data_IF_765837170253
#
_entry.id   IF_765837170253
#
_cell.length_a   1.000
_cell.length_b   1.000
_cell.length_c   1.000
_cell.angle_alpha   90.00
_cell.angle_beta   90.00
_cell.angle_gamma   90.00
#
_symmetry.space_group_name_H-M   'P 1'
#
loop_
_entity.id
_entity.type
_entity.pdbx_description
1 polymer ?
#
# COMPACT_ATOMS: atom_id res chain seq x y z
N UNK A 1 37.30 72.64 -8.93
CA UNK A 1 36.05 71.84 -9.90
C UNK A 1 36.55 70.06 -8.93
N UNK A 2 34.99 69.34 -9.11
CA UNK A 2 34.70 68.33 -8.48
C UNK A 2 35.99 67.85 -7.30
N UNK A 3 34.95 67.29 -6.58
CA UNK A 3 35.31 66.08 -5.41
C UNK A 3 34.30 65.03 -6.19
N UNK A 4 33.95 63.89 -6.08
CA UNK A 4 33.93 63.24 -4.25
C UNK A 4 34.28 61.76 -4.05
N UNK A 5 34.72 61.31 -2.72
CA UNK A 5 34.03 59.74 -2.56
C UNK A 5 35.38 58.55 -1.99
N UNK A 6 35.21 57.67 -1.74
CA UNK A 6 34.76 57.33 -0.66
C UNK A 6 35.13 55.86 0.10
N UNK A 7 35.42 56.59 1.40
CA UNK A 7 35.36 54.93 2.73
C UNK A 7 35.57 53.38 2.20
N UNK A 8 36.00 52.83 3.46
CA UNK A 8 36.38 51.76 4.38
C UNK A 8 34.58 51.04 3.63
N UNK A 9 35.43 49.43 3.97
CA UNK A 9 34.21 48.67 4.68
C UNK A 9 34.63 46.86 4.49
N UNK A 10 35.09 46.53 5.33
CA UNK A 10 35.05 44.86 5.34
C UNK A 10 33.85 44.39 5.32
N UNK A 11 33.59 43.63 4.18
CA UNK A 11 32.10 42.58 3.19
C UNK A 11 31.94 41.63 4.83
N UNK A 12 31.11 41.84 5.64
CA UNK A 12 30.27 41.11 6.12
C UNK A 12 29.85 39.90 5.70
N UNK A 13 29.61 38.92 7.04
CA UNK A 13 28.95 37.72 7.27
C UNK A 13 27.77 37.36 6.53
N UNK A 14 27.62 36.51 5.65
CA UNK A 14 27.07 36.13 5.26
C UNK A 14 26.02 34.68 6.49
N UNK A 15 24.81 35.35 6.79
CA UNK A 15 23.91 35.10 6.42
C UNK A 15 23.16 33.57 6.41
N UNK A 16 22.43 33.32 7.36
CA UNK A 16 21.74 32.02 8.07
C UNK A 16 20.55 32.25 7.40
N UNK A 17 20.34 31.61 6.39
CA UNK A 17 19.02 31.25 5.07
C UNK A 17 18.81 29.97 5.27
N UNK A 18 17.35 28.92 5.73
CA UNK A 18 16.44 30.09 6.27
C UNK A 18 15.59 28.24 7.14
N UNK A 19 14.79 28.78 8.32
CA UNK A 19 14.11 27.79 8.83
C UNK A 19 13.30 26.99 7.84
N UNK A 20 13.40 25.99 7.09
CA UNK A 20 12.31 25.60 5.82
C UNK A 20 11.31 25.10 6.63
N UNK A 21 10.10 25.80 6.88
CA UNK A 21 8.96 25.58 7.51
C UNK A 21 8.53 24.36 7.58
N UNK A 22 8.38 23.75 8.76
CA UNK A 22 8.46 22.23 8.90
C UNK A 22 7.21 22.01 9.38
N UNK A 23 6.41 21.69 7.95
CA UNK A 23 5.00 20.98 7.89
C UNK A 23 5.15 19.78 8.93
N UNK A 24 4.06 20.01 10.18
CA UNK A 24 4.61 18.95 10.93
C UNK A 24 3.61 17.78 10.38
N UNK A 25 5.04 16.82 10.02
CA UNK A 25 4.43 15.76 9.67
C UNK A 25 3.69 14.77 10.76
N UNK A 26 2.30 14.76 10.06
CA UNK A 26 1.27 14.34 10.65
C UNK A 26 1.26 12.92 11.07
N UNK A 27 2.05 12.38 11.85
CA UNK A 27 2.56 10.87 12.17
C UNK A 27 0.96 10.19 12.69
N UNK A 28 -0.63 10.73 13.22
CA UNK A 28 -1.11 10.47 13.68
C UNK A 28 -2.21 9.54 12.86
N UNK A 29 -2.07 10.51 11.48
CA UNK A 29 -3.54 10.42 10.31
C UNK A 29 -3.01 9.44 9.57
N UNK A 30 -1.90 8.32 10.02
CA UNK A 30 -1.39 7.55 9.06
C UNK A 30 -0.72 6.51 9.83
N UNK A 31 -1.27 6.36 11.45
CA UNK A 31 -0.75 5.09 11.84
C UNK A 31 -2.35 3.86 11.63
N UNK A 32 -1.58 2.51 11.60
CA UNK A 32 -2.85 1.32 11.35
C UNK A 32 -3.05 0.99 12.95
N UNK A 33 -4.48 1.27 13.38
CA UNK A 33 -5.34 0.82 14.10
C UNK A 33 -4.77 -0.80 14.80
N UNK A 34 -4.55 -0.51 16.27
CA UNK A 34 -4.09 -1.90 16.69
C UNK A 34 -5.33 -2.77 16.41
N UNK A 35 -6.37 -2.66 16.55
CA UNK A 35 -7.58 -3.69 16.27
C UNK A 35 -7.35 -4.09 14.16
N UNK A 36 -6.24 -3.39 13.29
CA UNK A 36 -6.41 -3.24 11.96
C UNK A 36 -7.53 -4.93 11.19
N UNK A 37 -6.54 -5.98 11.86
CA UNK A 37 -7.31 -7.52 11.48
C UNK A 37 -8.58 -7.56 11.68
N UNK A 38 -9.86 -6.98 12.85
CA UNK A 38 -10.92 -7.51 12.68
C UNK A 38 -11.31 -6.43 12.04
N UNK A 39 -10.43 -5.50 11.07
CA UNK A 39 -11.45 -4.87 10.26
C UNK A 39 -11.31 -4.71 9.27
N UNK A 40 -10.38 -6.00 8.61
CA UNK A 40 -10.41 -6.46 6.96
C UNK A 40 -11.86 -7.14 6.98
N UNK A 41 -11.82 -6.68 5.22
CA UNK A 41 -13.19 -7.02 4.92
C UNK A 41 -12.81 -8.99 4.66
N UNK A 42 -14.25 -9.37 4.79
CA UNK A 42 -14.52 -10.85 4.63
C UNK A 42 -13.92 -11.60 3.48
N UNK A 43 -13.44 -12.27 3.63
CA UNK A 43 -12.01 -12.47 2.43
C UNK A 43 -12.69 -13.70 1.29
N UNK A 44 -14.22 -14.06 1.11
CA UNK A 44 -15.09 -14.39 -0.22
C UNK A 44 -15.30 -12.99 -0.52
N UNK A 45 -15.80 -12.01 -0.04
CA UNK A 45 -16.22 -11.07 -0.48
C UNK A 45 -15.45 -10.12 -1.25
N UNK A 46 -14.21 -9.94 -0.54
CA UNK A 46 -12.65 -9.50 -0.90
C UNK A 46 -12.63 -10.06 -2.20
N UNK A 47 -12.57 -11.32 -2.19
CA UNK A 47 -11.36 -12.10 -3.39
C UNK A 47 -13.03 -12.42 -4.46
N UNK A 48 -13.92 -12.18 -4.61
CA UNK A 48 -14.80 -12.13 -5.93
C UNK A 48 -14.96 -10.41 -5.84
N UNK A 49 -14.58 -9.86 -5.25
CA UNK A 49 -13.89 -7.95 -6.13
C UNK A 49 -13.15 -8.12 -6.62
N UNK A 50 -12.09 -8.84 -6.18
CA UNK A 50 -10.68 -9.17 -7.35
C UNK A 50 -10.70 -10.01 -8.04
N UNK A 51 -11.23 -11.19 -8.61
CA UNK A 51 -11.15 -11.87 -9.22
C UNK A 51 -12.18 -12.49 -9.56
N UNK A 52 -12.37 -12.16 -11.82
CA UNK A 52 -13.20 -11.98 -12.26
C UNK A 52 -14.30 -13.43 -12.26
N UNK A 53 -13.28 -14.46 -12.57
CA UNK A 53 -13.78 -15.96 -12.24
C UNK A 53 -13.21 -16.32 -11.50
N UNK A 54 -14.14 -16.65 -9.89
CA UNK A 54 -13.56 -17.25 -8.92
C UNK A 54 -14.70 -17.94 -8.76
N UNK A 55 -14.40 -19.41 -8.82
CA UNK A 55 -15.21 -20.92 -8.61
C UNK A 55 -15.52 -20.92 -7.13
N UNK A 56 -16.82 -21.34 -6.70
CA UNK A 56 -17.08 -21.97 -5.57
C UNK A 56 -16.29 -22.31 -4.71
N UNK A 57 -16.40 -22.29 -3.34
CA UNK A 57 -15.65 -22.56 -2.82
C UNK A 57 -15.33 -24.28 -2.19
N UNK A 58 -14.62 -25.09 -2.32
CA UNK A 58 -15.15 -26.53 -2.27
C UNK A 58 -15.50 -26.71 -0.30
N UNK A 59 -15.75 -27.94 0.01
CA UNK A 59 -16.01 -28.73 0.88
C UNK A 59 -14.91 -27.86 2.22
N UNK A 60 -13.71 -27.80 1.67
CA UNK A 60 -12.67 -26.95 2.60
C UNK A 60 -12.45 -25.93 2.23
N UNK A 61 -13.46 -24.63 1.99
CA UNK A 61 -13.15 -23.56 2.13
C UNK A 61 -12.41 -22.77 0.57
N UNK A 62 -11.80 -23.42 -0.08
CA UNK A 62 -10.83 -23.37 -0.80
C UNK A 62 -11.61 -23.10 -2.47
N UNK A 63 -11.38 -21.52 -3.30
CA UNK A 63 -11.97 -21.54 -4.23
C UNK A 63 -10.92 -21.26 -5.08
N UNK A 64 -11.00 -21.21 -6.37
CA UNK A 64 -10.04 -21.58 -7.69
C UNK A 64 -10.43 -20.15 -8.76
N UNK A 65 -9.20 -19.81 -9.09
CA UNK A 65 -9.61 -18.55 -9.82
C UNK A 65 -8.19 -18.55 -11.02
N UNK A 66 -8.24 -17.41 -12.09
CA UNK A 66 -6.92 -17.35 -12.83
C UNK A 66 -6.85 -15.57 -11.99
N UNK A 67 -5.39 -16.23 -11.67
CA UNK A 67 -4.37 -14.80 -11.06
C UNK A 67 -4.56 -13.64 -12.21
N UNK A 68 -5.02 -12.60 -11.63
CA UNK A 68 -5.29 -11.76 -12.42
C UNK A 68 -4.16 -10.98 -13.00
N UNK A 69 -2.65 -10.86 -12.58
CA UNK A 69 -1.61 -10.42 -13.36
C UNK A 69 -0.55 -11.34 -14.28
N UNK A 70 -1.25 -12.27 -14.68
CA UNK A 70 -0.60 -12.68 -15.72
C UNK A 70 -1.83 -13.76 -16.48
N UNK A 71 -1.79 -13.58 -17.62
CA UNK A 71 -2.32 -14.62 -18.47
C UNK A 71 -2.57 -16.30 -17.90
N UNK A 72 -3.26 -16.22 -16.72
CA UNK A 72 -3.35 -18.13 -16.68
C UNK A 72 -4.39 -18.71 -17.30
N UNK A 73 -4.24 -18.81 -18.05
CA UNK A 73 -4.85 -20.64 -18.87
C UNK A 73 -5.30 -21.37 -18.28
N UNK A 74 -4.76 -21.59 -16.66
CA UNK A 74 -5.09 -22.65 -16.12
C UNK A 74 -5.47 -22.94 -14.43
N UNK A 75 -5.83 -21.60 -14.04
CA UNK A 75 -6.56 -20.98 -13.05
C UNK A 75 -5.73 -21.80 -11.37
N UNK A 76 -4.02 -20.96 -11.69
CA UNK A 76 -3.25 -21.44 -11.01
C UNK A 76 -3.20 -20.64 -9.82
N UNK A 77 -4.43 -19.83 -9.44
CA UNK A 77 -4.60 -19.19 -8.05
C UNK A 77 -5.40 -19.83 -7.34
N UNK A 78 -5.16 -20.53 -5.98
CA UNK A 78 -6.25 -20.97 -5.09
C UNK A 78 -6.22 -20.04 -4.29
N UNK A 79 -7.71 -19.87 -3.13
CA UNK A 79 -8.02 -18.59 -2.31
C UNK A 79 -8.66 -19.06 -1.12
N UNK A 80 -8.54 -18.80 0.13
CA UNK A 80 -9.20 -19.49 1.25
C UNK A 80 -10.60 -18.52 1.15
N UNK A 81 -11.93 -18.39 1.19
CA UNK A 81 -12.80 -17.99 1.13
C UNK A 81 -13.05 -17.49 3.17
N UNK A 82 -12.34 -18.53 4.01
CA UNK A 82 -12.88 -18.05 5.33
C UNK A 82 -11.30 -17.13 5.62
N UNK A 83 -10.83 -18.36 5.97
CA UNK A 83 -9.16 -17.79 6.39
C UNK A 83 -8.59 -16.88 5.58
N UNK A 84 -8.90 -16.63 4.07
CA UNK A 84 -8.27 -15.18 4.16
C UNK A 84 -6.84 -15.26 3.03
N UNK A 85 -6.63 -16.99 3.74
CA UNK A 85 -5.31 -17.07 2.65
C UNK A 85 -5.53 -18.05 0.81
N UNK A 86 -3.83 -17.22 0.64
CA UNK A 86 -3.89 -17.84 -1.01
C UNK A 86 -3.08 -17.96 -0.97
N UNK A 87 -2.51 -19.02 -2.30
CA UNK A 87 -1.58 -19.80 -3.03
C UNK A 87 -1.44 -19.53 -4.68
N UNK A 88 -0.26 -18.97 -5.21
CA UNK A 88 -0.41 -19.53 -6.80
C UNK A 88 0.19 -20.33 -6.70
N UNK A 89 -0.01 -21.42 -7.47
CA UNK A 89 0.95 -22.53 -8.05
C UNK A 89 1.80 -22.11 -9.21
N UNK A 90 1.45 -21.46 -10.15
CA UNK A 90 2.61 -20.57 -10.86
C UNK A 90 3.73 -20.32 -10.64
N UNK A 91 4.27 -20.32 -9.23
CA UNK A 91 5.13 -19.44 -9.00
C UNK A 91 5.17 -17.37 -8.16
N UNK A 92 3.65 -17.22 -8.61
CA UNK A 92 3.59 -16.12 -8.23
C UNK A 92 4.11 -15.84 -6.30
N UNK A 93 3.73 -17.05 -5.42
CA UNK A 93 4.09 -16.73 -4.16
C UNK A 93 2.46 -17.65 -3.46
N UNK A 94 2.54 -16.82 -2.09
CA UNK A 94 1.42 -17.26 -1.27
C UNK A 94 1.30 -16.12 -0.09
N UNK A 95 0.11 -16.00 0.67
CA UNK A 95 0.28 -15.94 2.07
C UNK A 95 -1.12 -14.89 2.28
N UNK A 96 -1.20 -14.29 3.11
CA UNK A 96 -2.99 -13.65 3.44
C UNK A 96 -3.21 -12.66 2.59
N UNK A 97 -4.50 -12.52 3.31
CA UNK A 97 -5.62 -11.30 2.32
C UNK A 97 -4.70 -10.02 2.11
N UNK A 98 -3.64 -9.66 2.99
CA UNK A 98 -2.93 -8.40 2.75
C UNK A 98 -1.90 -8.73 1.70
N UNK A 99 -1.28 -9.96 1.92
CA UNK A 99 -0.04 -10.02 0.88
C UNK A 99 -0.69 -10.36 -0.22
N UNK A 100 -2.02 -10.68 -0.75
CA UNK A 100 -2.16 -10.46 -1.70
C UNK A 100 -2.89 -9.57 -2.39
N UNK A 101 -3.48 -7.99 -1.73
CA UNK A 101 -3.81 -7.16 -1.93
C UNK A 101 -2.28 -6.19 -2.58
N UNK A 102 -1.31 -6.29 -1.02
CA UNK A 102 0.06 -5.79 -1.67
C UNK A 102 0.26 -6.67 -2.99
N UNK A 103 0.94 -7.56 -3.23
CA UNK A 103 1.61 -8.16 -4.55
C UNK A 103 0.33 -7.77 -5.80
N UNK A 104 -1.03 -7.24 -5.64
CA UNK A 104 -2.06 -6.89 -6.71
C UNK A 104 -1.72 -5.33 -6.84
N UNK A 105 -1.57 -4.63 -5.93
CA UNK A 105 -1.79 -3.25 -6.51
C UNK A 105 0.04 -2.41 -5.82
N UNK A 106 0.91 -3.80 -6.33
CA UNK A 106 2.57 -3.13 -5.93
C UNK A 106 2.68 -2.35 -4.05
N UNK A 107 2.00 -2.47 -3.64
CA UNK A 107 1.80 -1.59 -2.13
C UNK A 107 2.45 -2.12 -1.45
N UNK A 108 3.57 -1.27 -0.30
CA UNK A 108 3.92 -2.03 1.02
C UNK A 108 2.53 -2.42 1.73
N UNK A 109 3.02 -2.86 3.07
CA UNK A 109 1.99 -3.64 3.82
C UNK A 109 1.11 -2.43 4.47
N UNK A 110 1.34 -1.18 4.74
CA UNK A 110 0.86 -0.31 5.76
C UNK A 110 -0.16 0.15 4.62
N UNK A 111 0.19 0.60 3.11
CA UNK A 111 -1.04 1.46 2.39
C UNK A 111 -1.82 0.24 2.34
N UNK A 112 -0.97 -1.39 1.88
CA UNK A 112 -2.25 -2.42 1.84
C UNK A 112 -3.42 -2.15 2.79
N UNK A 113 -3.04 -2.18 4.28
CA UNK A 113 -3.76 -2.25 5.28
C UNK A 113 -4.76 -1.24 5.71
N UNK A 114 -4.34 -0.36 5.09
CA UNK A 114 -5.40 0.96 5.39
C UNK A 114 -6.32 0.87 4.04
N UNK A 115 -5.69 0.76 2.72
CA UNK A 115 -6.35 0.45 2.18
C UNK A 115 -7.82 -0.53 2.56
N UNK A 116 -7.27 -1.63 2.92
CA UNK A 116 -8.64 -2.88 3.09
C UNK A 116 -9.70 -2.75 4.34
N UNK A 117 -9.10 -1.84 4.94
CA UNK A 117 -9.82 -1.09 6.62
C UNK A 117 -11.36 0.15 5.84
N UNK A 118 -10.04 0.35 4.79
CA UNK A 118 -11.34 1.73 4.32
C UNK A 118 -12.50 1.17 3.51
N UNK A 119 -12.08 -0.02 2.86
CA UNK A 119 -13.09 -0.62 2.32
C UNK A 119 -13.01 -0.61 0.22
N UNK A 120 -11.81 0.33 0.17
CA UNK A 120 -11.50 0.89 -1.03
C UNK A 120 -11.23 0.04 -2.21
N UNK A 121 -11.52 -2.20 -2.13
CA UNK A 121 -11.05 -2.83 -2.51
C UNK A 121 -11.89 -3.50 -2.79
#
# INVERSE_FOLDING_TARGET
MRNPRSTHAPTKRGAVVGFGESRPRNHTANRIPQDWRQRLPEAERYYRGQIAKLSKPNGAGWAQGAFPFHEDRNASLSVHTVSGFWRCFAGCGGGDQVGFHMKRYGLDFRTAVLELIKGAA
#
